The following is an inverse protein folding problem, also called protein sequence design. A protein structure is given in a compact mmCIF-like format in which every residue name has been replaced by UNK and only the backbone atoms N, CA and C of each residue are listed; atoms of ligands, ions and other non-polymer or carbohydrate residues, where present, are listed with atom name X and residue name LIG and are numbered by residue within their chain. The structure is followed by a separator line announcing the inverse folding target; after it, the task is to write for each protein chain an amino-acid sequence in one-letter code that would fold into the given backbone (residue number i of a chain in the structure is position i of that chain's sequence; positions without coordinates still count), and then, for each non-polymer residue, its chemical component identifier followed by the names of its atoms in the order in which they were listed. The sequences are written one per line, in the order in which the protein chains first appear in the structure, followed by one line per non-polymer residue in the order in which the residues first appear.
data_IF_831984747364
#
_entry.id   IF_831984747364
#
_cell.length_a   1.000
_cell.length_b   1.000
_cell.length_c   1.000
_cell.angle_alpha   90.00
_cell.angle_beta   90.00
_cell.angle_gamma   90.00
#
_symmetry.space_group_name_H-M   'P 1'
#
loop_
_entity.id
_entity.type
_entity.pdbx_description
1 polymer ?
#
# COMPACT_ATOMS: atom_id res chain seq x y z
N UNK A 1 8.96 -30.04 5.23
CA UNK A 1 8.69 -28.57 4.71
C UNK A 1 9.22 -27.47 6.18
N UNK A 2 9.35 -26.99 7.10
CA UNK A 2 9.85 -26.25 7.78
C UNK A 2 8.23 -25.58 8.26
N UNK A 3 7.64 -25.29 9.26
CA UNK A 3 6.31 -24.14 9.49
C UNK A 3 6.61 -22.85 9.40
N UNK A 4 5.67 -21.98 9.44
CA UNK A 4 6.40 -20.56 9.80
C UNK A 4 6.57 -20.04 11.20
N UNK A 5 6.43 -21.14 11.57
CA UNK A 5 6.27 -20.84 13.17
C UNK A 5 7.79 -21.19 13.48
N UNK A 6 8.50 -21.91 12.79
CA UNK A 6 9.40 -22.67 13.36
C UNK A 6 10.73 -21.62 13.00
N UNK A 7 10.81 -20.90 11.98
CA UNK A 7 11.91 -19.90 11.69
C UNK A 7 11.55 -18.60 12.93
N UNK A 8 10.32 -18.42 13.39
CA UNK A 8 10.80 -17.77 14.69
C UNK A 8 10.81 -17.95 15.94
N UNK A 9 11.49 -19.28 16.10
CA UNK A 9 11.62 -20.09 17.52
C UNK A 9 12.89 -19.38 18.04
N UNK A 10 14.24 -19.04 17.01
CA UNK A 10 15.58 -18.94 17.04
C UNK A 10 15.78 -17.77 16.11
N UNK A 11 16.11 -16.30 16.71
CA UNK A 11 15.95 -15.13 16.11
C UNK A 11 15.23 -14.83 14.74
N UNK A 12 14.31 -14.61 15.06
CA UNK A 12 12.96 -14.34 13.78
C UNK A 12 14.10 -12.75 12.77
N UNK A 13 14.46 -11.99 13.16
CA UNK A 13 15.07 -11.18 12.64
C UNK A 13 16.00 -11.30 11.12
N UNK A 14 16.54 -12.72 11.29
CA UNK A 14 17.20 -12.85 10.51
C UNK A 14 16.32 -13.87 8.77
N UNK A 15 15.41 -13.85 9.07
CA UNK A 15 14.35 -14.08 8.23
C UNK A 15 13.37 -13.08 7.66
N UNK A 16 13.70 -11.82 7.93
CA UNK A 16 13.48 -10.48 7.42
C UNK A 16 14.14 -9.73 6.67
N UNK A 17 13.59 -8.72 5.53
CA UNK A 17 14.51 -8.08 4.94
C UNK A 17 13.96 -6.74 5.48
N UNK A 18 15.95 -6.50 5.52
CA UNK A 18 15.58 -4.88 5.94
C UNK A 18 15.68 -4.14 4.41
N UNK A 19 14.41 -3.13 4.23
CA UNK A 19 14.67 -1.86 3.18
C UNK A 19 15.35 -0.96 3.27
N UNK A 20 16.51 -0.78 2.31
CA UNK A 20 17.27 0.94 2.58
C UNK A 20 15.76 2.27 2.47
N UNK A 21 16.45 2.67 3.26
CA UNK A 21 15.27 4.37 2.71
C UNK A 21 16.64 5.28 3.16
N UNK A 22 16.39 6.43 2.24
CA UNK A 22 16.49 7.57 2.18
C UNK A 22 17.05 8.16 4.13
N UNK A 23 17.76 9.15 4.56
CA UNK A 23 17.56 9.02 6.06
C UNK A 23 17.29 10.54 5.75
N UNK A 24 17.06 11.46 7.00
CA UNK A 24 17.20 13.00 7.06
C UNK A 24 18.77 13.14 7.72
N UNK A 25 19.10 14.41 7.10
CA UNK A 25 18.27 15.41 6.60
C UNK A 25 18.83 14.91 5.12
N UNK A 26 19.34 13.48 4.57
CA UNK A 26 19.98 13.29 2.74
C UNK A 26 18.78 13.21 2.00
N UNK A 27 17.90 13.38 2.17
CA UNK A 27 16.76 13.43 1.02
C UNK A 27 16.14 14.73 0.89
N UNK A 28 16.67 15.90 1.98
CA UNK A 28 16.03 17.07 1.73
C UNK A 28 16.34 17.73 0.66
N UNK A 29 17.41 17.35 0.03
CA UNK A 29 17.80 17.78 -1.54
C UNK A 29 16.94 17.40 -2.31
N UNK A 30 16.37 16.16 -2.87
CA UNK A 30 15.52 15.80 -3.25
C UNK A 30 13.89 16.61 -2.96
N UNK A 31 13.52 17.01 -2.19
CA UNK A 31 12.81 17.01 -1.17
C UNK A 31 12.59 19.04 -1.72
N UNK A 32 13.38 19.69 -1.88
CA UNK A 32 13.44 20.75 -2.43
C UNK A 32 13.38 20.45 -3.47
N UNK A 33 13.87 20.09 -4.46
CA UNK A 33 13.84 19.91 -5.82
C UNK A 33 12.17 19.54 -6.13
N UNK A 34 11.35 18.81 -5.48
CA UNK A 34 10.35 18.75 -5.41
C UNK A 34 8.77 19.32 -5.06
N UNK A 35 9.50 20.40 -4.05
CA UNK A 35 8.33 21.25 -3.23
C UNK A 35 8.13 22.65 -3.30
N UNK A 36 10.06 23.18 -3.81
CA UNK A 36 10.09 24.37 -3.74
C UNK A 36 9.13 25.23 -4.33
N UNK A 37 8.98 24.93 -5.76
CA UNK A 37 8.23 25.32 -6.55
C UNK A 37 6.79 25.32 -6.42
N UNK A 38 6.39 24.53 -6.25
CA UNK A 38 4.81 24.14 -5.88
C UNK A 38 4.75 25.22 -4.46
N UNK A 39 5.41 25.51 -3.76
CA UNK A 39 5.41 26.05 -2.09
C UNK A 39 5.14 27.39 -2.59
N UNK A 40 5.97 28.51 -3.70
CA UNK A 40 6.18 29.31 -3.68
C UNK A 40 4.98 29.78 -5.28
N UNK A 41 4.27 28.64 -6.06
CA UNK A 41 2.96 28.69 -6.45
C UNK A 41 1.87 28.59 -5.47
N UNK A 42 2.04 28.39 -4.63
CA UNK A 42 0.81 28.07 -3.58
C UNK A 42 0.64 29.46 -2.56
N UNK A 43 1.75 30.51 -2.56
CA UNK A 43 2.00 31.74 -2.59
C UNK A 43 1.48 32.72 -2.82
N UNK A 44 1.21 32.31 -4.71
CA UNK A 44 0.85 33.41 -5.26
C UNK A 44 -0.47 33.07 -5.39
N UNK A 45 -1.28 31.71 -5.52
CA UNK A 45 -2.50 31.29 -5.35
C UNK A 45 -3.19 32.23 -4.28
N UNK A 46 -2.59 31.52 -2.57
CA UNK A 46 -2.99 32.45 -1.34
C UNK A 46 -3.04 33.99 -1.80
N UNK A 47 -2.38 34.58 -2.33
CA UNK A 47 -2.73 36.14 -2.63
C UNK A 47 -3.67 36.69 -3.37
N UNK A 48 -4.21 35.82 -4.57
CA UNK A 48 -4.93 36.15 -5.39
C UNK A 48 -6.50 36.04 -5.41
N UNK A 49 -6.20 34.77 -4.06
CA UNK A 49 -7.63 33.85 -3.67
C UNK A 49 -8.96 34.64 -2.89
N UNK A 50 -9.95 34.87 -2.75
CA UNK A 50 -10.40 35.54 -2.01
C UNK A 50 -10.97 35.00 -0.73
N UNK A 51 -11.40 33.59 -0.78
CA UNK A 51 -11.21 32.84 0.55
C UNK A 51 -10.77 31.46 0.41
N UNK A 52 -11.30 30.58 1.43
CA UNK A 52 -10.39 29.17 1.32
C UNK A 52 -10.74 28.16 0.50
N UNK A 53 -11.89 28.42 0.01
CA UNK A 53 -12.73 27.58 -1.19
C UNK A 53 -12.60 28.08 -2.34
N UNK A 54 -12.49 29.45 -2.75
CA UNK A 54 -11.73 29.97 -3.99
C UNK A 54 -10.30 29.78 -4.25
N UNK A 55 -9.45 29.47 -3.05
CA UNK A 55 -8.33 28.88 -3.32
C UNK A 55 -8.39 27.31 -4.02
N UNK A 56 -9.05 26.48 -3.35
CA UNK A 56 -9.63 25.60 -3.47
C UNK A 56 -9.75 25.09 -5.38
N UNK A 57 -10.81 26.24 -5.36
CA UNK A 57 -11.15 25.99 -6.86
C UNK A 57 -9.96 26.33 -7.78
N UNK A 58 -9.58 27.54 -7.09
CA UNK A 58 -8.14 27.72 -8.20
C UNK A 58 -6.83 26.63 -8.51
N UNK A 59 -6.77 25.93 -7.01
CA UNK A 59 -5.43 24.88 -7.49
C UNK A 59 -6.09 23.57 -7.92
N UNK A 60 -7.50 23.52 -8.28
CA UNK A 60 -8.31 22.53 -9.48
C UNK A 60 -7.95 22.77 -10.22
N UNK A 61 -7.89 24.02 -11.26
CA UNK A 61 -7.44 24.33 -12.20
C UNK A 61 -6.47 23.96 -12.88
N UNK A 62 -5.15 24.46 -11.64
CA UNK A 62 -3.72 23.83 -12.24
C UNK A 62 -3.60 22.54 -12.69
N UNK A 63 -2.03 22.66 -13.66
CA UNK A 63 -2.35 21.40 -14.24
C UNK A 63 -1.23 20.66 -13.67
N UNK A 64 -1.49 19.37 -13.99
CA UNK A 64 -0.60 18.18 -13.93
C UNK A 64 0.82 18.49 -13.89
N UNK A 65 1.71 17.47 -12.90
CA UNK A 65 1.66 17.16 -12.04
C UNK A 65 1.77 18.83 -10.69
N UNK A 66 1.74 19.82 -11.01
CA UNK A 66 1.72 20.93 -9.98
C UNK A 66 0.68 20.92 -9.02
N UNK A 67 -0.65 20.67 -9.28
CA UNK A 67 -1.73 20.42 -8.73
C UNK A 67 -1.89 19.82 -7.75
N UNK A 68 -1.53 17.99 -7.68
CA UNK A 68 -1.32 17.38 -6.73
C UNK A 68 -0.53 17.79 -5.61
N UNK A 69 0.70 18.31 -5.68
CA UNK A 69 1.65 18.84 -4.94
C UNK A 69 0.77 20.25 -3.80
N UNK A 70 0.38 21.18 -4.97
CA UNK A 70 -0.72 21.82 -4.00
C UNK A 70 -1.87 21.77 -3.37
N UNK A 71 -2.44 20.77 -3.98
CA UNK A 71 -3.64 19.99 -2.73
C UNK A 71 -3.02 19.38 -1.56
N UNK A 72 -1.79 18.70 -1.43
CA UNK A 72 -1.08 18.31 -0.77
C UNK A 72 -1.06 19.73 0.44
N UNK A 73 -0.44 20.54 0.08
CA UNK A 73 0.35 21.85 0.92
C UNK A 73 -1.14 22.23 1.17
N UNK A 74 -2.22 22.79 0.58
CA UNK A 74 -3.43 23.11 0.58
C UNK A 74 -4.36 22.48 1.97
N UNK A 75 -4.07 21.24 2.00
CA UNK A 75 -4.53 20.09 3.29
C UNK A 75 -3.40 20.14 4.20
N UNK A 76 -2.63 20.79 4.10
CA UNK A 76 -1.51 20.75 5.11
C UNK A 76 -2.07 22.81 6.42
N UNK A 77 -2.27 23.50 5.30
CA UNK A 77 -2.89 24.69 5.52
C UNK A 77 -3.74 25.33 6.21
N UNK A 78 -4.87 25.07 5.59
CA UNK A 78 -6.70 24.80 5.31
C UNK A 78 -7.42 23.83 5.87
N UNK A 79 -7.32 22.33 5.25
CA UNK A 79 -7.65 21.55 6.00
C UNK A 79 -7.39 19.96 5.83
N UNK A 80 -7.02 20.08 7.29
CA UNK A 80 -6.55 19.13 7.66
C UNK A 80 -7.12 17.36 7.82
N UNK A 81 -8.73 17.65 7.87
CA UNK A 81 -9.61 16.78 8.09
C UNK A 81 -9.87 15.84 6.57
N UNK A 82 -9.77 16.68 5.21
CA UNK A 82 -10.17 16.47 4.14
C UNK A 82 -8.84 15.48 3.50
N UNK A 83 -9.47 14.42 3.23
CA UNK A 83 -8.09 13.67 2.58
C UNK A 83 -7.72 13.93 1.08
N UNK A 84 -6.68 14.05 0.72
CA UNK A 84 -5.81 14.26 -0.48
C UNK A 84 -6.46 13.21 -1.40
N UNK A 85 -7.15 12.33 -1.45
CA UNK A 85 -7.79 11.56 -2.30
C UNK A 85 -9.13 11.83 -2.95
N UNK A 86 -9.65 12.76 -1.45
CA UNK A 86 -10.90 13.61 -2.10
C UNK A 86 -10.90 14.81 -2.72
N UNK A 87 -9.73 15.53 -2.66
CA UNK A 87 -9.42 16.86 -3.09
C UNK A 87 -9.03 16.25 -4.73
N UNK A 88 -8.81 15.50 -5.04
CA UNK A 88 -7.86 14.90 -6.37
C UNK A 88 -9.48 14.85 -7.35
N UNK A 89 -10.56 14.67 -6.65
CA UNK A 89 -11.96 14.37 -7.53
C UNK A 89 -12.00 15.77 -7.77
N UNK A 90 -11.57 16.52 -9.56
CA UNK A 90 -12.03 17.99 -9.61
C UNK A 90 -13.65 17.77 -9.84
N UNK A 91 -14.37 16.70 -10.19
CA UNK A 91 -15.66 16.97 -10.83
C UNK A 91 -16.50 16.89 -9.14
N UNK A 92 -15.84 16.98 -7.72
CA UNK A 92 -16.62 16.91 -6.28
C UNK A 92 -15.77 18.03 -5.60
N UNK A 93 -15.22 19.26 -6.46
CA UNK A 93 -14.75 19.99 -5.59
C UNK A 93 -16.04 21.13 -5.17
N UNK A 94 -16.89 21.44 -5.43
CA UNK A 94 -18.09 22.00 -4.82
C UNK A 94 -18.53 21.37 -3.86
N UNK A 95 -19.04 19.96 -3.98
CA UNK A 95 -18.96 18.79 -2.69
C UNK A 95 -18.16 19.03 -2.03
N UNK A 96 -17.01 19.02 -2.00
CA UNK A 96 -15.76 19.30 -1.15
C UNK A 96 -16.00 20.60 -0.25
N UNK A 97 -16.24 21.64 -0.33
CA UNK A 97 -16.60 23.05 -0.32
C UNK A 97 -17.88 23.27 0.68
N UNK A 98 -18.94 22.20 0.08
CA UNK A 98 -20.00 22.38 1.13
C UNK A 98 -20.24 21.87 1.62
N UNK A 99 -19.33 20.56 1.75
CA UNK A 99 -19.65 19.67 3.13
C UNK A 99 -18.34 19.62 4.15
N UNK A 100 -17.10 19.93 3.46
CA UNK A 100 -16.06 20.55 4.24
C UNK A 100 -15.34 21.76 4.70
N UNK A 101 -16.10 22.59 3.87
CA UNK A 101 -15.75 23.83 3.76
C UNK A 101 -15.70 25.08 5.15
N UNK A 102 -16.74 24.65 5.76
CA UNK A 102 -16.99 25.17 7.40
C UNK A 102 -16.08 24.89 8.13
N UNK A 103 -15.04 23.42 8.03
CA UNK A 103 -13.90 23.26 8.91
C UNK A 103 -12.68 23.68 8.31
N UNK A 104 -12.67 24.99 7.39
CA UNK A 104 -11.64 25.36 6.37
C UNK A 104 -10.98 26.25 7.24
N UNK A 105 -9.77 26.60 7.39
CA UNK A 105 -8.61 27.65 8.01
C UNK A 105 -9.18 28.57 7.23
N UNK A 106 -9.97 29.62 7.81
CA UNK A 106 -9.88 31.33 7.34
C UNK A 106 -8.57 31.45 6.17
N UNK A 107 -8.80 32.18 5.35
CA UNK A 107 -7.83 32.86 4.37
C UNK A 107 -6.28 33.51 4.93
N UNK A 108 -6.97 34.79 6.18
CA UNK A 108 -6.39 35.68 6.88
C UNK A 108 -5.89 34.38 7.74
N UNK A 109 -5.81 33.71 8.40
CA UNK A 109 -5.04 33.02 9.24
C UNK A 109 -4.07 32.20 8.23
N UNK A 110 -4.36 31.86 7.07
CA UNK A 110 -3.60 30.61 5.98
C UNK A 110 -2.49 31.86 5.94
N UNK A 111 -2.48 33.21 5.38
CA UNK A 111 -1.74 33.66 4.93
C UNK A 111 -1.17 33.88 5.82
N UNK A 112 -1.43 34.54 7.32
CA UNK A 112 -0.38 34.58 8.34
C UNK A 112 0.44 33.79 9.01
N UNK A 113 0.22 32.25 8.84
CA UNK A 113 0.36 31.06 9.21
C UNK A 113 1.74 30.72 7.51
N UNK A 114 1.06 31.57 7.03
CA UNK A 114 2.60 31.19 5.49
C UNK A 114 3.28 31.83 5.77
N UNK A 115 3.11 33.11 6.22
CA UNK A 115 4.08 34.40 5.96
C UNK A 115 5.06 34.13 6.99
N UNK A 116 4.62 33.54 8.34
CA UNK A 116 5.22 33.72 9.46
C UNK A 116 6.46 32.37 9.26
N UNK A 117 6.81 31.38 7.81
CA UNK A 117 7.53 30.28 7.39
C UNK A 117 8.74 31.16 6.78
N UNK A 118 9.94 30.32 6.91
CA UNK A 118 11.18 30.25 6.04
C UNK A 118 10.44 30.27 4.43
N UNK A 119 11.12 30.74 3.37
CA UNK A 119 10.80 30.62 1.72
C UNK A 119 12.34 30.37 1.68
N UNK A 120 12.60 29.09 1.18
CA UNK A 120 11.73 27.73 1.39
C UNK A 120 11.69 26.80 2.44
N UNK A 121 10.28 26.66 2.80
CA UNK A 121 10.02 25.92 4.23
C UNK A 121 10.38 24.76 4.15
N UNK A 122 11.82 24.29 4.56
CA UNK A 122 12.44 23.35 4.59
C UNK A 122 11.27 22.07 5.75
N UNK A 123 10.73 22.44 6.92
CA UNK A 123 10.35 21.77 7.80
C UNK A 123 9.28 21.04 6.79
N UNK A 124 8.21 21.82 6.25
CA UNK A 124 7.07 21.86 5.53
C UNK A 124 7.50 20.56 4.56
N UNK A 125 8.66 20.39 3.72
CA UNK A 125 8.98 19.53 2.40
C UNK A 125 9.59 18.35 3.37
N UNK A 126 10.34 18.28 4.61
CA UNK A 126 10.42 17.29 4.77
C UNK A 126 9.41 16.31 5.31
N UNK A 127 8.30 16.92 6.01
CA UNK A 127 7.04 16.33 6.00
C UNK A 127 6.38 15.81 4.84
N UNK A 128 6.43 16.60 3.93
CA UNK A 128 6.01 16.13 2.76
C UNK A 128 6.92 15.03 2.01
N UNK A 129 7.74 15.08 2.36
CA UNK A 129 8.56 13.95 1.28
C UNK A 129 8.39 12.77 2.30
N UNK A 130 8.22 12.75 3.72
CA UNK A 130 8.25 11.44 3.96
C UNK A 130 6.91 10.32 3.83
N UNK A 131 5.79 11.77 3.65
CA UNK A 131 4.69 11.09 3.00
C UNK A 131 4.56 10.54 1.85
N UNK A 132 5.46 10.95 0.71
CA UNK A 132 5.66 11.10 -1.00
C UNK A 132 6.54 9.33 -0.98
N UNK A 133 7.64 8.76 -0.27
CA UNK A 133 7.65 7.71 -0.31
C UNK A 133 6.86 6.53 0.15
N UNK A 134 5.99 6.80 0.88
CA UNK A 134 5.02 5.82 2.04
C UNK A 134 3.64 4.61 0.76
N UNK A 135 4.31 3.26 0.62
CA UNK A 135 4.42 2.62 -0.09
C UNK A 135 5.62 1.76 -1.13
N UNK A 136 6.69 2.77 -1.35
CA UNK A 136 7.69 2.60 -1.94
C UNK A 136 8.47 0.86 -1.47
N UNK A 137 8.41 0.66 -0.40
CA UNK A 137 8.99 -0.61 0.38
C UNK A 137 7.89 -1.53 0.25
N UNK A 138 6.61 -1.40 0.05
CA UNK A 138 5.79 -2.84 -0.73
C UNK A 138 5.93 -2.96 -1.96
N UNK A 139 6.13 -1.76 -2.98
CA UNK A 139 6.39 -2.02 -4.08
C UNK A 139 7.85 -2.42 -4.19
N UNK A 140 8.77 -2.83 -3.57
CA UNK A 140 10.76 -3.24 -3.80
C UNK A 140 9.86 -4.57 -2.97
N UNK A 141 9.08 -4.81 -2.21
CA UNK A 141 8.89 -6.32 -1.73
C UNK A 141 8.09 -7.21 -3.26
N UNK A 142 7.55 -6.52 -4.06
CA UNK A 142 6.12 -7.46 -5.09
C UNK A 142 7.58 -7.38 -5.54
N UNK A 143 8.38 -6.35 -6.46
CA UNK A 143 9.18 -6.29 -7.29
C UNK A 143 10.56 -7.34 -7.41
N UNK A 144 10.76 -7.22 -6.21
CA UNK A 144 11.83 -9.00 -5.69
C UNK A 144 11.00 -10.09 -5.83
N UNK A 145 9.73 -10.09 -5.13
CA UNK A 145 9.21 -11.44 -5.43
C UNK A 145 9.02 -12.09 -6.85
N UNK A 146 8.11 -11.16 -7.85
CA UNK A 146 7.82 -11.10 -9.10
C UNK A 146 8.80 -11.88 -9.75
N UNK A 147 10.29 -10.56 -9.93
CA UNK A 147 11.70 -11.33 -9.95
C UNK A 147 12.39 -12.64 -9.85
N UNK A 148 12.06 -12.98 -8.54
CA UNK A 148 12.23 -14.31 -8.23
C UNK A 148 11.60 -15.13 -9.00
N UNK A 149 10.29 -15.11 -8.70
CA UNK A 149 9.38 -15.88 -9.15
C UNK A 149 10.00 -16.24 -10.79
N UNK A 150 9.71 -15.29 -11.36
CA UNK A 150 10.18 -15.18 -13.12
C UNK A 150 11.32 -16.20 -13.40
N UNK A 151 12.23 -16.10 -12.68
CA UNK A 151 13.67 -16.17 -12.87
C UNK A 151 13.65 -18.05 -12.21
N UNK A 152 12.68 -18.25 -11.59
CA UNK A 152 12.87 -19.70 -10.69
C UNK A 152 11.71 -20.62 -11.46
N UNK A 153 10.99 -20.09 -11.98
CA UNK A 153 9.12 -20.71 -12.37
C UNK A 153 8.99 -20.44 -13.57
N UNK A 154 8.83 -19.21 -14.12
CA UNK A 154 8.22 -19.16 -15.67
C UNK A 154 8.24 -19.26 -16.55
N UNK A 155 9.39 -20.58 -16.62
CA UNK A 155 9.16 -21.71 -17.49
C UNK A 155 8.17 -22.55 -17.66
N UNK A 156 7.22 -23.06 -16.37
CA UNK A 156 6.40 -24.23 -16.04
C UNK A 156 5.15 -22.91 -15.74
N UNK A 157 5.09 -21.68 -15.35
CA UNK A 157 3.79 -21.07 -14.60
C UNK A 157 3.93 -20.10 -14.60
N UNK A 158 3.01 -19.08 -14.68
CA UNK A 158 2.44 -17.70 -14.56
C UNK A 158 2.70 -16.87 -13.75
N UNK A 159 2.95 -15.79 -13.33
CA UNK A 159 2.21 -14.85 -12.29
C UNK A 159 1.75 -13.69 -13.10
N UNK A 160 0.58 -13.18 -12.06
CA UNK A 160 0.42 -11.81 -12.17
C UNK A 160 0.20 -11.15 -11.46
N UNK A 161 -0.31 -9.79 -11.67
CA UNK A 161 -0.45 -8.61 -10.37
C UNK A 161 0.67 -7.22 -10.68
N UNK A 162 0.49 -6.46 -9.70
CA UNK A 162 1.46 -4.86 -9.80
C UNK A 162 2.89 -5.37 -9.15
N UNK A 163 3.25 -5.68 -10.23
CA UNK A 163 4.84 -5.49 -10.17
C UNK A 163 5.48 -4.24 -8.98
N UNK A 164 4.75 -2.85 -9.06
CA UNK A 164 5.09 -2.14 -8.42
C UNK A 164 4.06 -1.56 -8.39
N UNK A 165 3.79 -0.10 -7.80
CA UNK A 165 2.33 0.84 -7.96
C UNK A 165 1.86 0.22 -9.38
N UNK A 166 0.36 0.24 -8.92
CA UNK A 166 -0.51 -0.90 -10.18
C UNK A 166 -1.87 -1.18 -9.59
N UNK A 167 -3.07 -1.44 -10.21
CA UNK A 167 -3.99 -2.06 -9.96
C UNK A 167 -4.18 -3.81 -9.51
N UNK A 168 -4.42 -3.87 -8.37
CA UNK A 168 -4.54 -5.02 -7.89
C UNK A 168 -5.24 -5.95 -8.93
N UNK A 169 -5.09 -7.49 -9.01
CA UNK A 169 -5.47 -8.17 -9.48
C UNK A 169 -7.30 -8.85 -8.67
N UNK A 170 -8.60 -8.04 -9.84
CA UNK A 170 -9.47 -8.24 -9.12
C UNK A 170 -9.75 -9.98 -9.21
N UNK A 171 -9.97 -10.86 -8.11
CA UNK A 171 -9.91 -12.42 -8.16
C UNK A 171 -11.39 -12.45 -8.79
N UNK A 172 -12.18 -11.58 -8.66
CA UNK A 172 -13.84 -12.01 -9.13
C UNK A 172 -13.99 -11.54 -10.67
N UNK A 173 -12.64 -11.22 -11.35
CA UNK A 173 -12.76 -10.73 -12.86
C UNK A 173 -11.64 -12.53 -13.59
N UNK A 174 -11.30 -12.64 -12.56
CA UNK A 174 -9.74 -14.30 -13.20
C UNK A 174 -10.96 -15.23 -12.89
N UNK A 175 -11.69 -15.48 -11.57
CA UNK A 175 -11.72 -16.72 -10.90
C UNK A 175 -13.22 -16.88 -11.53
N UNK A 176 -13.71 -18.37 -12.31
CA UNK A 176 -14.94 -18.16 -12.54
C UNK A 176 -16.06 -18.53 -11.31
N UNK A 177 -17.69 -18.23 -11.58
CA UNK A 177 -18.29 -17.84 -10.70
C UNK A 177 -18.08 -17.62 -9.46
N UNK A 178 -17.25 -16.80 -9.12
CA UNK A 178 -16.81 -16.39 -8.22
C UNK A 178 -17.73 -15.21 -7.44
N UNK A 179 -18.25 -14.24 -7.82
CA UNK A 179 -19.71 -14.09 -7.38
C UNK A 179 -20.66 -14.48 -6.80
N UNK A 180 -20.96 -15.47 -7.61
CA UNK A 180 -21.64 -16.44 -7.25
C UNK A 180 -21.65 -17.21 -5.64
N UNK A 181 -20.72 -17.27 -5.31
CA UNK A 181 -20.40 -17.61 -4.05
C UNK A 181 -20.22 -16.14 -3.11
N UNK A 182 -19.52 -15.60 -3.28
CA UNK A 182 -18.90 -14.14 -2.72
C UNK A 182 -19.45 -13.03 -2.98
N UNK A 183 -20.19 -12.08 -2.03
CA UNK A 183 -20.02 -10.42 -2.94
C UNK A 183 -19.41 -9.77 -2.82
N UNK A 184 -18.39 -10.19 -2.23
CA UNK A 184 -17.11 -9.26 -1.70
C UNK A 184 -15.99 -9.22 -2.37
N UNK A 185 -15.35 -8.00 -3.12
CA UNK A 185 -14.53 -7.76 -4.21
C UNK A 185 -13.07 -8.11 -3.27
N UNK A 186 -12.04 -9.35 -3.67
CA UNK A 186 -11.04 -9.31 -3.22
C UNK A 186 -9.71 -9.02 -4.25
N UNK A 187 -9.14 -8.06 -3.80
CA UNK A 187 -8.00 -7.54 -4.88
C UNK A 187 -6.89 -8.56 -3.93
N UNK A 188 -6.23 -9.04 -5.52
CA UNK A 188 -4.60 -9.94 -4.86
C UNK A 188 -3.73 -9.17 -5.44
N UNK A 189 -2.44 -9.35 -5.03
CA UNK A 189 -1.39 -8.74 -5.11
C UNK A 189 -0.49 -9.29 -6.16
N UNK A 190 -1.05 -11.27 -6.61
CA UNK A 190 0.08 -11.94 -6.79
C UNK A 190 -1.28 -13.34 -7.09
N UNK A 191 -1.28 -13.66 -8.33
CA UNK A 191 -2.05 -14.29 -9.08
C UNK A 191 -0.97 -15.60 -9.92
N UNK A 192 -0.90 -16.50 -9.41
CA UNK A 192 -0.05 -17.47 -10.21
C UNK A 192 -1.05 -18.56 -11.22
N UNK A 193 -0.77 -19.03 -12.18
CA UNK A 193 -1.35 -20.00 -13.01
C UNK A 193 -0.48 -20.83 -13.71
N UNK A 194 -0.86 -21.75 -13.77
CA UNK A 194 -0.26 -23.02 -14.62
C UNK A 194 -0.48 -22.55 -15.95
N UNK A 195 0.01 -22.60 -17.42
CA UNK A 195 0.01 -22.03 -18.81
C UNK A 195 -0.64 -22.85 -19.06
N UNK A 196 -2.00 -23.71 -18.88
CA UNK A 196 -2.57 -24.24 -19.32
C UNK A 196 -4.48 -22.99 -18.75
N UNK A 197 -3.36 -22.47 -17.81
CA UNK A 197 -4.98 -21.10 -17.41
C UNK A 197 -5.18 -22.00 -15.96
N UNK A 198 -4.87 -22.79 -15.34
CA UNK A 198 -5.69 -23.47 -13.92
C UNK A 198 -4.72 -22.58 -12.96
N UNK A 199 -5.91 -21.98 -11.90
CA UNK A 199 -5.30 -21.21 -10.76
C UNK A 199 -4.92 -21.66 -10.00
N UNK A 200 -3.71 -21.24 -9.64
CA UNK A 200 -2.79 -21.98 -8.72
C UNK A 200 -2.97 -21.40 -7.25
N UNK A 201 -2.78 -20.05 -6.95
CA UNK A 201 -2.38 -19.70 -6.06
C UNK A 201 -3.01 -17.84 -5.92
N UNK A 202 -3.85 -17.54 -5.43
CA UNK A 202 -4.14 -16.16 -4.98
C UNK A 202 -3.52 -15.84 -3.98
N UNK A 203 -2.36 -14.38 -3.80
CA UNK A 203 -1.38 -14.09 -2.89
C UNK A 203 -1.02 -12.46 -2.37
N UNK A 204 -1.06 -12.53 -1.33
CA UNK A 204 -1.31 -10.56 -1.06
C UNK A 204 0.07 -10.58 -0.29
N UNK A 205 0.45 -9.24 -0.72
CA UNK A 205 2.15 -8.56 -0.23
C UNK A 205 1.90 -7.44 0.69
N UNK A 206 2.81 -7.53 1.70
CA UNK A 206 3.05 -6.55 2.61
C UNK A 206 4.06 -6.66 3.03
N UNK A 207 4.40 -5.06 3.00
CA UNK A 207 5.96 -4.96 4.02
C UNK A 207 5.34 -4.11 5.14
N UNK A 208 5.91 -4.78 6.17
CA UNK A 208 6.08 -4.17 7.96
C UNK A 208 7.42 -3.54 8.04
N UNK A 209 6.86 -1.58 8.27
CA UNK A 209 8.28 -1.13 8.29
C UNK A 209 8.05 -0.90 9.90
N UNK A 210 6.87 -0.06 10.37
CA UNK A 210 6.89 0.29 11.16
C UNK A 210 5.66 -0.13 12.59
N UNK A 211 5.79 0.12 13.63
CA UNK A 211 4.27 -0.55 14.17
C UNK A 211 3.57 0.91 14.18
N UNK A 212 1.95 0.85 13.82
CA UNK A 212 1.07 2.00 14.62
C UNK A 212 -0.12 0.83 15.23
N UNK A 213 -0.14 1.80 16.44
CA UNK A 213 -0.76 0.32 17.61
C UNK A 213 -2.37 0.04 17.56
N UNK A 214 -2.83 0.37 16.52
CA UNK A 214 -4.21 0.26 16.10
C UNK A 214 -4.76 -0.62 15.24
N UNK A 215 -3.65 -0.87 14.65
CA UNK A 215 -3.84 -1.93 13.18
C UNK A 215 -3.56 -3.04 13.40
N UNK A 216 -3.20 -4.14 14.30
CA UNK A 216 -2.84 -5.30 14.53
C UNK A 216 -4.08 -6.02 14.86
N UNK A 217 -5.07 -6.13 15.19
CA UNK A 217 -6.45 -6.50 15.34
C UNK A 217 -7.04 -6.92 14.07
N UNK A 218 -7.46 -5.58 13.38
CA UNK A 218 -8.19 -4.93 12.46
C UNK A 218 -7.43 -5.98 10.96
N UNK A 219 -6.25 -6.14 11.00
CA UNK A 219 -5.46 -7.34 10.11
C UNK A 219 -5.47 -8.45 10.01
N UNK A 220 -5.13 -9.14 10.81
CA UNK A 220 -5.08 -10.57 11.22
C UNK A 220 -6.64 -10.72 11.05
N UNK A 221 -7.74 -10.45 11.30
CA UNK A 221 -8.83 -10.83 10.77
C UNK A 221 -9.17 -10.41 9.69
N UNK A 222 -8.99 -9.72 8.79
CA UNK A 222 -9.13 -9.79 7.26
C UNK A 222 -8.39 -10.48 6.90
N UNK A 223 -7.08 -10.66 6.89
CA UNK A 223 -6.25 -12.04 6.74
C UNK A 223 -6.75 -13.47 6.66
N UNK A 224 -7.37 -13.53 7.92
CA UNK A 224 -8.33 -15.00 8.11
C UNK A 224 -9.74 -14.82 7.33
N UNK A 225 -9.81 -13.83 7.20
CA UNK A 225 -11.61 -13.73 6.23
C UNK A 225 -10.79 -13.82 4.57
N UNK A 226 -10.16 -13.79 4.32
CA UNK A 226 -9.44 -13.76 3.30
C UNK A 226 -8.83 -15.13 2.61
N UNK A 227 -8.15 -15.51 3.67
CA UNK A 227 -7.65 -17.20 3.55
C UNK A 227 -8.98 -18.12 3.47
N UNK A 228 -9.87 -17.88 4.40
CA UNK A 228 -11.02 -18.87 4.63
C UNK A 228 -11.76 -18.67 3.60
N UNK A 229 -12.08 -17.68 3.06
CA UNK A 229 -12.97 -17.29 1.86
C UNK A 229 -12.69 -18.24 0.64
N UNK A 230 -11.14 -17.92 0.34
CA UNK A 230 -10.44 -18.16 -0.94
C UNK A 230 -10.50 -19.75 -0.58
N UNK A 231 -10.16 -20.85 0.30
CA UNK A 231 -10.40 -21.95 0.35
C UNK A 231 -11.61 -22.90 0.47
N UNK A 232 -12.69 -22.05 0.56
CA UNK A 232 -14.35 -22.15 0.70
C UNK A 232 -14.53 -21.83 -0.86
N UNK A 233 -14.04 -21.38 -1.68
CA UNK A 233 -14.03 -21.12 -3.17
C UNK A 233 -13.52 -22.50 -4.15
N UNK A 234 -12.16 -21.96 -3.39
CA UNK A 234 -11.61 -23.37 -4.24
C UNK A 234 -11.88 -25.31 -4.21
N UNK A 235 -12.47 -25.12 -2.79
CA UNK A 235 -13.08 -26.57 -2.43
C UNK A 235 -14.57 -26.68 -3.16
N UNK A 236 -15.41 -25.24 -3.57
CA UNK A 236 -16.62 -25.94 -3.99
C UNK A 236 -16.72 -25.50 -5.64
N UNK A 237 -15.39 -24.81 -5.97
CA UNK A 237 -15.14 -25.29 -7.31
C UNK A 237 -14.55 -26.39 -7.86
N UNK A 238 -13.81 -27.21 -6.79
CA UNK A 238 -13.46 -28.24 -7.11
C UNK A 238 -11.52 -28.28 -8.29
N UNK A 239 -11.06 -26.57 -7.39
CA UNK A 239 -10.25 -26.44 -8.18
C UNK A 239 -8.66 -26.19 -7.20
N UNK A 240 -7.86 -26.22 -7.77
CA UNK A 240 -5.95 -26.51 -6.49
C UNK A 240 -5.70 -25.06 -6.31
N UNK A 241 -6.72 -24.05 -5.79
CA UNK A 241 -6.32 -22.74 -5.66
C UNK A 241 -5.95 -23.09 -4.21
N UNK A 242 -4.77 -21.95 -3.53
CA UNK A 242 -4.43 -21.89 -2.51
C UNK A 242 -4.00 -20.26 -2.25
N UNK A 243 -3.59 -20.27 -1.05
CA UNK A 243 -3.69 -18.85 -0.61
C UNK A 243 -1.95 -18.60 -0.11
N UNK A 244 -1.13 -17.89 -1.04
CA UNK A 244 -0.13 -17.03 -0.81
C UNK A 244 -0.09 -15.40 0.61
N UNK A 245 0.89 -15.57 1.84
CA UNK A 245 1.11 -14.49 2.26
C UNK A 245 2.33 -14.40 1.92
N UNK A 246 2.82 -13.28 1.20
CA UNK A 246 4.39 -12.74 0.90
C UNK A 246 3.85 -10.88 2.37
N UNK A 247 4.79 -11.63 3.42
CA UNK A 247 4.74 -10.70 4.17
C UNK A 247 6.48 -10.55 5.32
N UNK A 248 6.76 -9.52 5.41
CA UNK A 248 8.36 -8.95 5.26
C UNK A 248 8.39 -7.44 6.19
N UNK A 249 9.50 -7.42 6.49
CA UNK A 249 9.64 -6.38 6.82
C UNK A 249 10.40 -6.36 9.10
N UNK A 250 10.36 -5.55 9.01
CA UNK A 250 10.82 -5.52 10.93
C UNK A 250 9.49 -5.36 11.90
N UNK A 251 8.34 -4.90 11.34
CA UNK A 251 7.38 -4.89 11.98
C UNK A 251 6.59 -6.30 12.32
N UNK A 252 7.19 -7.88 11.17
CA UNK A 252 6.70 -9.01 11.42
C UNK A 252 7.26 -9.53 12.80
N UNK A 253 8.79 -8.95 13.34
CA UNK A 253 9.01 -9.10 14.71
C UNK A 253 8.53 -8.62 15.97
N UNK A 254 7.46 -7.96 15.96
CA UNK A 254 6.72 -7.09 16.63
C UNK A 254 5.90 -8.14 17.17
N UNK A 255 5.35 -7.33 18.51
CA UNK A 255 3.63 -8.11 19.66
C UNK A 255 3.52 -9.54 18.80
N UNK A 256 2.33 -9.77 18.54
CA UNK A 256 1.70 -11.18 18.06
C UNK A 256 1.94 -11.19 16.72
N UNK A 257 2.08 -10.77 16.03
CA UNK A 257 1.84 -10.69 14.09
C UNK A 257 2.98 -11.72 13.62
N UNK A 258 4.50 -12.35 14.15
CA UNK A 258 4.82 -13.44 13.85
C UNK A 258 4.01 -15.16 14.11
N UNK A 259 3.27 -14.83 15.48
CA UNK A 259 2.11 -15.64 16.01
C UNK A 259 0.81 -15.82 15.44
N UNK A 260 0.66 -14.86 14.50
CA UNK A 260 -0.56 -14.52 14.26
C UNK A 260 -0.81 -15.06 12.63
N UNK A 261 0.13 -14.77 12.01
CA UNK A 261 0.72 -15.41 10.51
C UNK A 261 0.77 -16.72 10.54
N UNK A 262 1.65 -17.71 11.88
CA UNK A 262 2.04 -18.70 12.04
C UNK A 262 0.75 -19.68 12.35
N UNK A 263 -0.11 -19.55 13.14
CA UNK A 263 -1.57 -19.66 13.42
C UNK A 263 -2.50 -19.66 12.16
N UNK A 264 -2.45 -18.84 11.32
CA UNK A 264 -2.95 -18.14 9.72
C UNK A 264 -2.25 -19.61 8.61
N UNK A 265 -1.12 -19.76 8.65
CA UNK A 265 -0.77 -20.73 8.10
C UNK A 265 -1.35 -22.25 8.61
N UNK A 266 -0.97 -22.30 9.70
CA UNK A 266 -1.83 -24.04 10.63
C UNK A 266 -3.22 -24.21 9.93
N UNK A 267 -3.95 -23.04 10.19
CA UNK A 267 -5.23 -23.16 9.74
C UNK A 267 -5.31 -23.54 8.61
N UNK A 268 -4.57 -22.90 7.93
CA UNK A 268 -5.13 -23.19 5.91
C UNK A 268 -4.58 -24.70 6.11
N UNK A 269 -4.24 -24.95 6.80
CA UNK A 269 -3.99 -26.84 6.38
C UNK A 269 -3.18 -27.43 5.19
N UNK A 270 -2.11 -26.58 5.38
CA UNK A 270 -1.01 -26.71 3.98
C UNK A 270 -1.77 -26.38 2.38
N UNK A 271 -2.97 -25.48 2.62
CA UNK A 271 -3.38 -24.82 1.35
C UNK A 271 -3.24 -23.47 1.91
N UNK A 272 -2.87 -22.62 3.05
CA UNK A 272 -1.93 -21.45 2.79
C UNK A 272 -0.72 -21.33 3.30
N UNK A 273 0.23 -20.61 2.27
CA UNK A 273 1.72 -20.52 2.97
C UNK A 273 1.75 -18.98 3.18
N UNK A 274 2.70 -18.93 4.01
CA UNK A 274 2.92 -17.29 4.44
C UNK A 274 4.56 -17.56 4.54
N UNK A 275 5.25 -16.99 3.62
CA UNK A 275 6.64 -16.70 3.84
C UNK A 275 7.41 -14.99 3.45
N UNK A 276 8.62 -14.83 3.93
CA UNK A 276 9.14 -13.78 3.49
C UNK A 276 10.10 -14.06 2.36
N UNK A 277 10.72 -12.93 1.46
CA UNK A 277 11.60 -12.48 0.61
C UNK A 277 13.17 -14.28 0.83
N UNK A 278 13.58 -14.36 1.97
CA UNK A 278 14.23 -15.21 2.18
C UNK A 278 13.63 -16.49 2.59
N UNK A 279 12.74 -16.79 2.65
CA UNK A 279 12.16 -18.23 2.59
C UNK A 279 11.33 -18.45 1.39
N UNK A 280 12.13 -17.51 0.44
CA UNK A 280 11.09 -18.52 -0.58
C UNK A 280 11.72 -19.50 -1.74
N UNK A 281 13.16 -20.17 -1.62
CA UNK A 281 13.49 -20.75 -2.22
C UNK A 281 13.32 -22.36 -1.29
N UNK A 282 12.79 -22.28 -0.27
CA UNK A 282 12.59 -23.37 1.08
C UNK A 282 11.19 -23.90 0.91
N UNK A 283 10.62 -23.05 0.73
CA UNK A 283 8.80 -23.13 1.44
C UNK A 283 8.16 -22.91 -0.28
N UNK A 284 8.64 -21.65 -1.30
CA UNK A 284 7.64 -21.83 -2.01
C UNK A 284 7.86 -22.80 -3.11
N UNK A 285 7.70 -24.06 -3.57
CA UNK A 285 8.14 -24.96 -4.48
C UNK A 285 7.28 -25.18 -5.09
N UNK A 286 7.86 -25.96 -6.57
CA UNK A 286 7.19 -26.88 -7.33
C UNK A 286 5.95 -27.62 -6.54
N UNK A 287 6.71 -28.26 -5.44
CA UNK A 287 5.55 -29.53 -5.12
C UNK A 287 4.53 -29.22 -4.20
N UNK A 288 4.66 -27.70 -3.72
CA UNK A 288 3.93 -27.05 -3.03
C UNK A 288 2.79 -26.68 -4.12
N UNK A 289 3.03 -25.77 -5.08
CA UNK A 289 2.19 -25.62 -5.85
C UNK A 289 0.65 -26.27 -6.66
N UNK A 290 1.54 -27.63 -6.75
CA UNK A 290 1.28 -28.93 -7.63
C UNK A 290 0.31 -29.59 -6.68
N UNK A 291 0.48 -29.95 -5.37
CA UNK A 291 -0.27 -30.78 -4.14
C UNK A 291 -1.66 -30.58 -4.21
#
# INVERSE_FOLDING_TARGET
MPSFADYGKNNPSQWITAFEGTRYPDYLTVARKMYEAPLAEFGVLLNTATDSADLLRRIVREPLPGRIQLMRIFRRYVSQKTPVEMLKKISKVEEVVTNYGADFRSLAEVRLAYASRPHPDEALMAVMYEHADRGSKGYELTARFFKWFEETYGARYQIDGPVRAGKDVMLHERLPHFRSFFSSNIPADIYITRTDGTPLVAGFARYDSDRGGAQEDDRTGQNHDKATTLQNYAARAGIPLKVLFLNDGPGLTLGSMWRDYAALEAEGNGRTLVCTLKMLSERLTSQWLES
#
